data_IF_994819757976
#
_entry.id   IF_994819757976
#
_cell.length_a   1.000
_cell.length_b   1.000
_cell.length_c   1.000
_cell.angle_alpha   90.00
_cell.angle_beta   90.00
_cell.angle_gamma   90.00
#
_symmetry.space_group_name_H-M   'P 1'
#
loop_
_entity.id
_entity.type
_entity.pdbx_description
1 polymer ?
#
# COMPACT_ATOMS: atom_id res chain seq x y z
N UNK A 1 -10.47 -28.75 5.15
CA UNK A 1 -10.98 -28.67 6.84
C UNK A 1 -10.26 -27.33 7.01
N UNK A 2 -11.52 -26.51 6.52
CA UNK A 2 -11.27 -25.26 7.57
C UNK A 2 -10.94 -25.32 9.17
N UNK A 3 -10.19 -24.68 9.64
CA UNK A 3 -9.92 -24.43 10.76
C UNK A 3 -9.28 -23.24 10.93
N UNK A 4 -10.70 -22.53 10.59
CA UNK A 4 -9.89 -21.36 11.56
C UNK A 4 -9.66 -20.65 12.96
N UNK A 5 -8.88 -20.44 13.44
CA UNK A 5 -8.14 -20.66 14.92
C UNK A 5 -9.16 -19.88 15.61
N UNK A 6 -10.25 -19.28 15.43
CA UNK A 6 -11.36 -18.94 16.24
C UNK A 6 -13.17 -19.80 15.72
N UNK A 7 -13.63 -20.51 16.10
CA UNK A 7 -14.50 -20.76 15.60
C UNK A 7 -15.63 -19.55 15.69
N UNK A 8 -16.18 -19.55 14.51
CA UNK A 8 -17.43 -18.25 14.29
C UNK A 8 -18.54 -19.20 15.00
N UNK A 9 -18.90 -19.03 16.19
CA UNK A 9 -19.92 -19.59 17.30
C UNK A 9 -20.94 -18.08 17.22
N UNK A 10 -21.56 -18.21 16.97
CA UNK A 10 -23.14 -17.67 16.44
C UNK A 10 -22.81 -16.00 16.27
N UNK A 11 -23.24 -15.59 15.18
CA UNK A 11 -24.61 -15.13 15.07
C UNK A 11 -24.81 -13.26 15.56
N UNK A 12 -23.95 -13.40 16.55
CA UNK A 12 -24.08 -11.73 17.11
C UNK A 12 -22.43 -11.09 16.20
N UNK A 13 -22.75 -9.84 15.93
CA UNK A 13 -21.20 -9.00 15.79
C UNK A 13 -20.32 -8.50 16.94
N UNK A 14 -19.64 -9.11 16.28
CA UNK A 14 -18.78 -8.31 17.55
C UNK A 14 -18.87 -6.82 17.87
N UNK A 15 -18.63 -7.00 18.99
CA UNK A 15 -18.56 -5.49 19.77
C UNK A 15 -17.56 -5.10 20.77
N UNK A 16 -16.74 -4.37 20.02
CA UNK A 16 -15.51 -4.01 20.63
C UNK A 16 -15.32 -2.43 21.54
N UNK A 17 -14.63 -2.20 22.70
CA UNK A 17 -14.07 -1.08 23.12
C UNK A 17 -12.99 -1.43 22.66
N UNK A 18 -12.12 0.35 22.23
CA UNK A 18 -10.77 0.48 21.66
C UNK A 18 -9.70 0.85 22.67
N UNK A 19 -8.76 0.59 22.81
CA UNK A 19 -7.95 0.83 23.80
C UNK A 19 -6.74 1.42 23.49
N UNK A 20 -5.88 3.04 23.61
CA UNK A 20 -4.91 3.28 23.11
C UNK A 20 -4.31 4.05 24.48
N UNK A 21 -2.71 3.53 24.78
CA UNK A 21 -2.09 4.48 25.18
C UNK A 21 -1.23 4.77 24.83
N UNK A 22 -1.12 6.14 24.95
CA UNK A 22 -0.14 7.30 24.88
C UNK A 22 1.20 7.66 26.22
N UNK A 23 2.44 7.12 25.07
CA UNK A 23 3.70 6.95 26.14
C UNK A 23 3.91 8.46 26.41
N UNK A 24 4.23 9.22 27.50
CA UNK A 24 4.34 10.45 27.53
C UNK A 24 5.80 10.94 26.96
N UNK A 25 6.93 10.10 26.41
CA UNK A 25 8.19 10.32 25.66
C UNK A 25 7.73 10.83 24.77
N UNK A 26 6.84 10.22 24.05
CA UNK A 26 6.53 9.93 22.19
C UNK A 26 6.02 11.86 21.97
N UNK A 27 5.85 12.68 23.02
CA UNK A 27 5.58 13.82 22.88
C UNK A 27 4.12 14.09 22.04
N UNK A 28 3.23 13.33 21.58
CA UNK A 28 2.36 13.15 20.78
C UNK A 28 1.61 14.21 20.84
N UNK A 29 0.73 15.02 19.90
CA UNK A 29 -0.18 16.05 19.77
C UNK A 29 -1.41 15.20 20.58
N UNK A 30 -2.34 16.01 20.93
CA UNK A 30 -3.71 15.24 21.43
C UNK A 30 -4.73 15.21 20.27
N UNK A 31 -3.86 16.20 18.95
CA UNK A 31 -4.68 16.04 17.32
C UNK A 31 -4.36 14.47 16.87
N UNK A 32 -3.07 13.89 17.07
CA UNK A 32 -1.95 12.70 16.90
C UNK A 32 -2.84 11.30 17.37
N UNK A 33 -3.51 12.10 18.75
CA UNK A 33 -3.73 10.88 19.49
C UNK A 33 -5.04 10.33 18.50
N UNK A 34 -6.34 11.03 19.04
CA UNK A 34 -7.38 11.39 18.56
C UNK A 34 -7.11 10.86 16.74
N UNK A 35 -6.46 11.02 15.77
CA UNK A 35 -6.10 10.46 14.74
C UNK A 35 -6.17 8.88 14.51
N UNK A 36 -5.19 8.77 15.43
CA UNK A 36 -4.69 7.01 15.23
C UNK A 36 -5.90 6.38 16.21
N UNK A 37 -6.78 6.82 16.72
CA UNK A 37 -7.89 6.19 17.50
C UNK A 37 -8.67 6.21 16.34
N UNK A 38 -9.25 7.48 15.57
CA UNK A 38 -10.28 7.32 14.52
C UNK A 38 -9.74 6.53 13.73
N UNK A 39 -8.54 6.05 13.30
CA UNK A 39 -8.15 5.32 12.03
C UNK A 39 -8.34 4.01 12.93
N UNK A 40 -7.86 3.85 13.72
CA UNK A 40 -8.28 2.65 14.49
C UNK A 40 -9.74 1.72 14.80
N UNK A 41 -10.80 2.39 14.89
CA UNK A 41 -12.02 2.73 14.60
C UNK A 41 -12.75 2.14 13.06
N UNK A 42 -12.03 2.66 12.45
CA UNK A 42 -12.40 2.57 10.78
C UNK A 42 -11.63 1.23 10.58
N UNK A 43 -10.82 0.87 11.03
CA UNK A 43 -9.95 -0.50 10.93
C UNK A 43 -11.05 -1.68 11.49
N UNK A 44 -11.39 -1.45 13.07
CA UNK A 44 -12.15 -2.40 13.30
C UNK A 44 -14.04 -2.12 13.10
N UNK A 45 -14.39 -1.27 12.29
CA UNK A 45 -15.57 -1.05 11.55
C UNK A 45 -15.16 -1.35 10.07
N UNK A 46 -14.25 -1.80 9.32
CA UNK A 46 -13.93 -2.39 7.97
C UNK A 46 -13.53 -3.94 8.01
N UNK A 47 -13.43 -4.35 9.84
CA UNK A 47 -13.29 -5.83 9.85
C UNK A 47 -15.09 -6.46 10.11
N UNK A 48 -16.02 -5.10 10.34
CA UNK A 48 -17.31 -5.84 10.54
C UNK A 48 -17.50 -5.50 12.40
N UNK A 49 -16.52 -4.51 13.09
CA UNK A 49 -16.39 -5.22 14.26
C UNK A 49 -17.24 -3.51 14.86
N UNK A 50 -18.18 -3.29 15.63
CA UNK A 50 -18.96 -2.62 16.35
C UNK A 50 -18.30 -1.93 17.18
N UNK A 51 -17.70 -0.47 17.23
CA UNK A 51 -16.85 0.09 18.48
C UNK A 51 -17.91 0.43 19.19
N UNK A 52 -17.60 0.42 20.40
CA UNK A 52 -19.04 0.79 21.37
C UNK A 52 -18.54 2.08 22.21
N UNK A 53 -16.99 2.48 21.98
CA UNK A 53 -16.64 3.11 23.16
C UNK A 53 -15.36 3.07 22.94
N UNK A 54 -13.94 4.11 23.45
CA UNK A 54 -13.04 4.47 23.53
C UNK A 54 -12.32 4.41 25.08
N UNK A 55 -10.93 3.64 25.16
CA UNK A 55 -10.44 4.51 26.44
C UNK A 55 -9.15 4.71 25.49
N UNK A 56 -8.53 5.60 26.75
CA UNK A 56 -7.34 6.28 26.30
C UNK A 56 -6.52 6.75 27.63
N UNK A 57 -5.50 5.68 27.77
CA UNK A 57 -4.86 6.08 29.11
C UNK A 57 -2.78 6.74 28.84
N UNK A 58 -2.31 7.71 29.09
CA UNK A 58 -1.43 8.48 29.28
C UNK A 58 -0.49 7.72 30.44
N UNK A 59 0.89 7.29 30.02
CA UNK A 59 1.51 6.57 31.17
C UNK A 59 3.37 7.07 30.52
N UNK A 60 3.82 7.08 31.21
CA UNK A 60 5.73 7.14 31.38
C UNK A 60 6.35 5.53 30.72
N UNK A 61 5.44 4.83 31.13
CA UNK A 61 5.91 3.08 30.04
C UNK A 61 4.83 2.68 30.13
N UNK A 62 4.92 1.50 29.45
CA UNK A 62 3.97 0.14 28.92
C UNK A 62 4.16 -0.52 30.43
N UNK A 63 2.75 -0.76 30.53
CA UNK A 63 2.59 -2.23 32.06
C UNK A 63 3.31 -3.28 31.19
N UNK A 64 5.03 -4.04 31.82
CA UNK A 64 4.82 -5.39 31.96
C UNK A 64 3.76 -6.43 31.71
N UNK A 65 3.20 -6.13 32.85
CA UNK A 65 1.54 -7.57 33.28
C UNK A 65 0.66 -7.08 32.03
N UNK A 66 0.39 -5.89 31.68
CA UNK A 66 -1.41 -5.60 31.86
C UNK A 66 -1.30 -4.90 30.25
N UNK A 67 -0.12 -4.24 29.43
CA UNK A 67 -0.21 -3.47 28.79
C UNK A 67 -0.22 -1.96 29.39
N UNK A 68 -1.77 -1.78 29.37
CA UNK A 68 -2.53 -0.76 30.60
C UNK A 68 -2.07 -0.87 32.01
N UNK A 69 -2.25 0.02 32.80
CA UNK A 69 -2.21 0.28 34.50
C UNK A 69 -3.43 -0.91 34.85
N UNK A 70 -3.10 -1.44 35.73
CA UNK A 70 -4.32 -2.23 36.70
C UNK A 70 -5.59 -1.57 36.88
N UNK A 71 -5.61 -0.47 37.32
CA UNK A 71 -7.12 0.32 37.96
C UNK A 71 -7.71 1.07 35.80
N UNK A 72 -7.05 1.20 35.17
CA UNK A 72 -7.97 0.93 33.56
C UNK A 72 -8.28 -0.15 33.14
N UNK A 73 -7.68 -1.91 33.42
CA UNK A 73 -8.27 -2.52 33.55
C UNK A 73 -9.28 -3.08 33.72
N UNK A 74 -9.62 -2.77 35.19
CA UNK A 74 -10.61 -2.68 36.09
C UNK A 74 -11.74 -1.71 35.45
N UNK A 75 -11.47 -0.31 34.95
CA UNK A 75 -12.35 0.51 34.18
C UNK A 75 -12.76 -0.17 32.80
N UNK A 76 -11.99 -0.78 32.51
CA UNK A 76 -12.37 -1.83 30.75
C UNK A 76 -13.11 -2.19 30.87
N UNK A 77 -13.06 -3.38 32.27
CA UNK A 77 -13.82 -4.69 32.63
C UNK A 77 -15.14 -3.96 32.97
N UNK A 78 -15.53 -3.27 33.79
CA UNK A 78 -17.26 -2.37 34.11
C UNK A 78 -17.48 -1.87 32.84
N UNK A 79 -16.69 -1.27 31.79
CA UNK A 79 -17.57 -0.41 30.97
C UNK A 79 -17.82 -1.71 29.74
N UNK A 80 -16.53 -2.79 29.42
CA UNK A 80 -17.35 -3.80 28.46
C UNK A 80 -18.39 -4.33 29.49
N UNK A 81 -18.75 -4.68 30.25
CA UNK A 81 -19.86 -5.47 30.87
C UNK A 81 -21.22 -4.38 30.90
N UNK A 82 -21.33 -2.88 31.23
CA UNK A 82 -22.42 -2.20 31.04
C UNK A 82 -22.58 -2.06 29.23
N UNK A 83 -22.08 -1.91 28.59
CA UNK A 83 -21.65 -1.74 26.82
C UNK A 83 -22.23 -2.95 26.44
N UNK A 84 -21.84 -4.26 27.26
CA UNK A 84 -22.16 -5.40 26.32
C UNK A 84 -21.25 -5.50 25.34
N UNK A 85 -20.01 -5.51 25.46
CA UNK A 85 -19.16 -5.70 24.27
C UNK A 85 -18.16 -6.85 25.28
N UNK A 86 -17.97 -7.92 23.64
CA UNK A 86 -17.20 -9.06 23.61
C UNK A 86 -15.80 -9.02 23.37
N UNK A 87 -15.23 -7.85 22.95
CA UNK A 87 -13.84 -7.83 22.50
C UNK A 87 -13.52 -6.14 22.97
N UNK A 88 -11.72 -6.49 22.91
CA UNK A 88 -11.10 -5.50 23.49
C UNK A 88 -9.96 -5.17 22.26
N UNK A 89 -9.95 -3.96 21.76
CA UNK A 89 -9.22 -3.94 20.67
C UNK A 89 -7.98 -2.88 20.84
N UNK A 90 -6.50 -3.32 20.92
CA UNK A 90 -5.72 -2.53 21.07
C UNK A 90 -4.71 -2.12 20.38
N UNK A 91 -4.87 -0.23 20.21
CA UNK A 91 -3.84 0.22 19.56
C UNK A 91 -2.42 0.39 18.99
N UNK A 92 -1.76 -0.82 20.12
CA UNK A 92 -0.52 -1.36 20.12
C UNK A 92 -0.02 -2.73 19.93
N UNK A 93 0.29 -3.13 19.35
CA UNK A 93 1.41 -4.89 19.77
C UNK A 93 1.46 -5.11 20.90
N UNK A 94 0.25 -6.00 21.36
CA UNK A 94 0.41 -6.75 22.75
C UNK A 94 1.45 -7.78 22.69
N UNK A 95 2.50 -8.22 23.54
CA UNK A 95 2.93 -9.67 24.01
C UNK A 95 2.08 -10.51 24.35
N UNK A 96 2.38 -12.06 24.03
CA UNK A 96 1.30 -12.80 24.06
C UNK A 96 1.34 -13.32 25.45
N UNK A 97 2.17 -12.54 26.58
CA UNK A 97 1.94 -12.88 28.08
C UNK A 97 0.69 -11.09 28.26
N UNK A 98 1.09 -10.25 27.92
CA UNK A 98 -0.17 -9.50 28.10
C UNK A 98 -1.38 -9.77 27.55
N UNK A 99 -1.61 -10.57 26.28
CA UNK A 99 -3.03 -11.26 25.96
C UNK A 99 -3.30 -11.89 26.82
N UNK A 100 -2.51 -13.31 26.78
CA UNK A 100 -3.18 -14.03 28.04
C UNK A 100 -3.61 -13.30 29.23
N UNK A 101 -3.01 -12.34 30.12
CA UNK A 101 -3.61 -11.75 31.05
C UNK A 101 -4.94 -11.28 31.44
N UNK A 102 -4.89 -10.22 30.23
CA UNK A 102 -5.97 -9.45 29.81
C UNK A 102 -7.17 -10.35 29.72
N UNK A 103 -6.88 -11.28 28.52
CA UNK A 103 -7.77 -12.11 28.60
C UNK A 103 -8.39 -12.94 29.73
N UNK A 104 -7.88 -13.18 30.84
CA UNK A 104 -8.19 -13.88 32.10
C UNK A 104 -8.81 -12.85 33.02
N UNK A 105 -8.24 -11.24 32.92
CA UNK A 105 -8.74 -10.57 33.84
C UNK A 105 -10.03 -10.20 33.44
N UNK A 106 -10.13 -10.11 32.08
CA UNK A 106 -11.15 -9.37 31.24
C UNK A 106 -12.65 -10.00 31.03
N UNK A 107 -12.14 -11.58 30.88
CA UNK A 107 -13.06 -12.31 29.86
C UNK A 107 -13.35 -12.29 28.71
N UNK A 108 -12.57 -10.83 28.32
CA UNK A 108 -13.31 -10.73 26.85
C UNK A 108 -11.84 -11.10 25.33
N UNK A 109 -12.36 -11.20 24.60
CA UNK A 109 -11.43 -11.44 23.37
C UNK A 109 -10.55 -10.70 23.02
N UNK A 110 -9.39 -10.68 23.34
CA UNK A 110 -8.23 -9.27 22.86
C UNK A 110 -7.62 -9.34 21.63
N UNK A 111 -7.94 -8.13 21.32
CA UNK A 111 -7.14 -8.33 19.42
C UNK A 111 -6.50 -6.95 19.66
N UNK A 112 -5.07 -6.98 19.00
CA UNK A 112 -4.30 -6.21 18.83
C UNK A 112 -4.26 -5.38 17.37
N UNK A 113 -3.80 -4.43 17.16
CA UNK A 113 -3.69 -3.57 16.05
C UNK A 113 -3.14 -4.36 14.48
N UNK A 114 -2.16 -4.98 14.92
CA UNK A 114 -1.44 -5.98 14.03
C UNK A 114 -2.53 -7.51 13.72
N UNK A 115 -3.20 -8.02 14.70
CA UNK A 115 -4.08 -8.83 14.32
C UNK A 115 -5.34 -8.94 13.71
N UNK A 116 -5.88 -7.08 14.11
CA UNK A 116 -6.90 -6.54 12.92
C UNK A 116 -6.96 -6.47 11.50
N UNK A 117 -5.43 -5.84 11.47
CA UNK A 117 -5.15 -5.59 10.11
C UNK A 117 -5.15 -7.14 9.23
N UNK A 118 -4.40 -8.14 10.14
CA UNK A 118 -4.38 -9.49 9.20
C UNK A 118 -5.73 -10.23 9.12
N UNK A 119 -6.93 -9.90 9.94
CA UNK A 119 -8.24 -10.12 10.09
C UNK A 119 -8.57 -9.43 8.65
N UNK A 120 -8.97 -8.25 8.96
CA UNK A 120 -9.31 -7.51 7.53
C UNK A 120 -8.53 -7.88 5.88
N UNK A 121 -7.07 -8.52 5.88
CA UNK A 121 -6.70 -8.82 4.99
C UNK A 121 -7.46 -10.28 4.61
N UNK A 122 -7.61 -11.11 5.49
CA UNK A 122 -8.27 -12.23 5.36
C UNK A 122 -9.34 -12.77 5.04
N UNK A 123 -10.00 -11.06 5.02
CA UNK A 123 -11.13 -11.68 4.90
C UNK A 123 -11.45 -10.43 3.02
N UNK A 124 -10.67 -9.49 2.92
CA UNK A 124 -10.30 -8.68 1.14
C UNK A 124 -9.16 -9.69 0.44
N UNK A 125 -8.57 -11.13 1.03
CA UNK A 125 -7.87 -11.85 0.16
C UNK A 125 -8.50 -12.67 -1.01
N UNK A 126 -8.24 -12.32 -2.28
CA UNK A 126 -9.24 -12.91 -3.28
C UNK A 126 -8.72 -14.59 -4.06
N UNK A 127 -7.34 -13.80 -4.14
CA UNK A 127 -6.50 -14.58 -4.94
C UNK A 127 -5.61 -16.07 -4.01
N UNK A 128 -5.17 -16.50 -5.09
CA UNK A 128 -4.51 -17.74 -4.06
C UNK A 128 -3.04 -17.19 -4.13
N UNK A 129 -2.32 -16.05 -4.33
CA UNK A 129 -1.65 -15.36 -3.76
C UNK A 129 -1.19 -14.82 -2.75
N UNK A 130 -2.35 -14.06 -2.60
CA UNK A 130 -3.11 -13.06 -1.35
C UNK A 130 -3.36 -13.78 -0.18
N UNK A 131 -4.57 -15.38 -0.64
CA UNK A 131 -4.58 -16.36 0.69
C UNK A 131 -3.62 -16.56 1.14
N UNK A 132 -2.16 -17.35 0.44
CA UNK A 132 -0.90 -17.94 0.66
C UNK A 132 -0.06 -16.93 2.37
N UNK A 133 -0.21 -15.38 1.39
CA UNK A 133 0.53 -14.47 2.33
C UNK A 133 -0.17 -14.33 3.26
N UNK A 134 -1.47 -13.55 3.45
CA UNK A 134 -2.33 -13.48 4.69
C UNK A 134 -1.94 -14.79 5.82
N UNK A 135 -1.49 -16.14 5.22
CA UNK A 135 -2.13 -17.58 6.24
C UNK A 135 -0.52 -17.45 6.70
N UNK A 136 0.53 -17.03 5.85
CA UNK A 136 2.12 -17.16 6.50
C UNK A 136 2.01 -15.30 7.55
N UNK A 137 1.27 -14.41 7.47
CA UNK A 137 1.19 -13.28 8.37
C UNK A 137 0.60 -14.21 9.30
N UNK A 138 -0.37 -14.51 9.25
CA UNK A 138 -0.81 -15.03 10.68
C UNK A 138 -0.67 -15.80 11.08
N UNK A 139 0.13 -16.99 10.97
CA UNK A 139 1.04 -18.01 11.20
C UNK A 139 2.17 -17.73 12.01
N UNK A 140 3.14 -16.76 10.86
CA UNK A 140 4.38 -16.14 11.79
C UNK A 140 3.80 -14.99 12.86
N UNK A 141 2.98 -14.18 12.66
CA UNK A 141 2.15 -13.42 14.12
C UNK A 141 1.91 -14.50 15.16
N UNK A 142 1.38 -15.35 15.13
CA UNK A 142 0.91 -16.38 16.04
C UNK A 142 2.07 -17.33 16.72
N UNK A 143 3.05 -17.90 15.76
CA UNK A 143 3.90 -18.89 15.90
C UNK A 143 4.77 -18.04 17.61
N UNK A 144 5.27 -16.80 17.95
CA UNK A 144 5.82 -16.40 18.85
C UNK A 144 4.81 -16.47 20.16
N UNK A 145 3.54 -15.92 19.77
CA UNK A 145 2.23 -16.04 21.18
C UNK A 145 1.45 -17.37 21.30
N UNK A 146 1.92 -18.57 20.40
CA UNK A 146 1.11 -19.75 20.96
C UNK A 146 1.55 -20.28 22.49
N UNK A 147 2.56 -19.51 23.08
CA UNK A 147 3.42 -20.50 24.34
C UNK A 147 2.21 -19.65 25.18
N UNK A 148 1.80 -18.68 25.16
CA UNK A 148 0.59 -18.33 25.50
C UNK A 148 -0.93 -18.78 25.86
N UNK A 149 -1.56 -19.40 24.74
CA UNK A 149 -2.85 -19.93 25.03
C UNK A 149 -2.51 -21.46 25.02
N UNK A 150 -1.68 -21.64 25.81
CA UNK A 150 -1.57 -22.89 26.32
C UNK A 150 -1.98 -23.55 27.67
N UNK A 151 -2.69 -22.80 28.42
CA UNK A 151 -3.00 -22.92 29.51
C UNK A 151 -4.21 -23.77 29.75
N UNK A 152 -4.97 -23.97 28.76
CA UNK A 152 -5.77 -24.68 28.27
C UNK A 152 -6.07 -26.43 28.08
N UNK A 153 -5.44 -26.53 27.33
CA UNK A 153 -4.54 -27.41 26.97
C UNK A 153 -3.81 -27.90 27.56
N UNK A 154 -2.74 -27.59 28.70
CA UNK A 154 -2.11 -28.58 29.96
C UNK A 154 -3.09 -28.88 30.48
N UNK A 155 -4.13 -28.44 31.21
CA UNK A 155 -4.79 -29.08 32.40
C UNK A 155 -5.98 -30.42 31.67
N UNK A 156 -6.00 -30.61 30.61
CA UNK A 156 -6.59 -31.87 30.05
C UNK A 156 -5.80 -33.35 29.83
N UNK A 157 -4.15 -32.29 29.89
CA UNK A 157 -2.72 -33.75 29.82
C UNK A 157 -2.28 -34.08 31.28
N UNK A 158 -3.17 -33.21 32.66
CA UNK A 158 -2.76 -33.23 33.62
C UNK A 158 -3.28 -34.63 34.60
N UNK A 159 -2.95 -35.52 34.18
CA UNK A 159 -4.14 -36.89 34.82
C UNK A 159 -3.05 -37.91 34.50
N UNK A 160 -1.94 -37.72 35.51
CA UNK A 160 -1.26 -39.77 36.00
C UNK A 160 -0.93 -39.97 34.71
N UNK A 161 0.30 -40.34 34.05
CA UNK A 161 0.95 -41.54 33.98
C UNK A 161 1.78 -41.67 31.95
N UNK A 162 1.72 -40.41 32.04
CA UNK A 162 3.11 -40.48 30.41
C UNK A 162 4.46 -40.07 30.88
N UNK A 163 4.95 -41.68 30.81
CA UNK A 163 6.03 -41.85 31.25
C UNK A 163 6.69 -42.41 30.13
N UNK A 164 6.91 -41.41 28.74
CA UNK A 164 7.24 -41.69 27.64
C UNK A 164 8.09 -40.56 27.05
N UNK A 165 9.22 -40.87 26.07
CA UNK A 165 9.91 -39.53 25.62
C UNK A 165 8.25 -38.69 24.93
N UNK A 166 7.89 -38.02 25.18
CA UNK A 166 6.38 -37.36 24.58
C UNK A 166 6.66 -36.20 24.89
N UNK A 167 6.70 -35.58 23.54
CA UNK A 167 6.82 -34.22 23.23
C UNK A 167 5.58 -33.67 23.34
N UNK A 168 5.53 -32.27 24.23
CA UNK A 168 4.39 -31.43 25.03
C UNK A 168 3.80 -31.39 23.65
N UNK A 169 2.60 -31.13 24.02
CA UNK A 169 1.21 -30.90 22.62
C UNK A 169 1.86 -29.39 21.79
N UNK A 170 2.19 -28.54 22.85
CA UNK A 170 2.51 -27.16 22.86
C UNK A 170 3.77 -27.13 21.37
N UNK A 171 4.69 -28.17 22.10
CA UNK A 171 5.99 -27.98 20.70
C UNK A 171 5.38 -28.92 19.68
N UNK A 172 3.99 -29.76 19.36
CA UNK A 172 4.27 -30.60 18.43
C UNK A 172 3.18 -29.46 17.49
N UNK A 173 2.54 -28.76 17.82
CA UNK A 173 1.56 -27.61 17.10
C UNK A 173 2.43 -26.59 16.89
N UNK A 174 3.81 -26.02 17.66
CA UNK A 174 4.40 -25.06 17.29
C UNK A 174 5.65 -25.67 15.77
N UNK A 175 5.71 -27.25 15.89
CA UNK A 175 6.22 -27.61 14.84
C UNK A 175 5.45 -27.64 13.62
N UNK A 176 4.22 -28.32 13.93
CA UNK A 176 3.37 -28.19 12.61
C UNK A 176 3.14 -26.69 11.92
N UNK A 177 2.87 -25.36 12.60
CA UNK A 177 2.83 -24.12 12.73
C UNK A 177 4.26 -23.80 11.32
N UNK A 178 5.53 -24.12 12.03
CA UNK A 178 6.76 -24.21 11.39
C UNK A 178 7.04 -24.70 10.23
N UNK A 179 6.38 -25.79 10.12
CA UNK A 179 6.60 -26.58 8.87
C UNK A 179 5.64 -26.05 7.83
N UNK A 180 4.36 -25.73 7.92
CA UNK A 180 3.36 -24.78 7.23
C UNK A 180 3.67 -23.39 7.09
N UNK A 181 4.78 -22.78 7.85
CA UNK A 181 5.11 -21.66 7.28
C UNK A 181 6.21 -22.06 6.38
N UNK A 182 7.28 -23.00 6.44
CA UNK A 182 7.95 -23.16 5.67
C UNK A 182 7.62 -23.71 3.97
N UNK A 183 6.16 -24.58 3.79
CA UNK A 183 5.42 -25.44 2.49
C UNK A 183 5.51 -23.52 2.25
N UNK A 184 4.33 -22.83 3.16
CA UNK A 184 4.04 -21.27 2.61
C UNK A 184 4.92 -20.74 1.94
N UNK A 185 5.82 -20.27 2.22
CA UNK A 185 7.20 -19.75 2.11
C UNK A 185 7.68 -20.58 0.67
N UNK A 186 7.82 -21.91 0.86
CA UNK A 186 8.33 -22.21 -0.62
C UNK A 186 7.04 -22.15 -1.47
N UNK A 187 5.78 -21.83 -1.51
CA UNK A 187 5.06 -21.54 -2.43
C UNK A 187 5.03 -20.16 -3.07
N UNK A 188 5.11 -19.18 -2.00
CA UNK A 188 5.12 -17.76 -2.65
C UNK A 188 6.46 -17.55 -3.60
N UNK A 189 7.76 -18.47 -3.54
CA UNK A 189 8.85 -18.36 -4.28
C UNK A 189 8.25 -19.05 -5.28
N UNK A 190 7.91 -19.86 -5.46
CA UNK A 190 7.35 -20.72 -7.26
C UNK A 190 6.57 -19.16 -7.92
N UNK A 191 5.51 -18.53 -7.44
CA UNK A 191 4.95 -17.29 -7.53
C UNK A 191 5.66 -16.25 -7.94
N UNK A 192 7.05 -15.78 -6.86
CA UNK A 192 8.08 -15.13 -7.28
C UNK A 192 8.32 -15.08 -8.58
N UNK A 193 9.09 -16.86 -8.86
CA UNK A 193 9.65 -16.97 -9.96
C UNK A 193 8.58 -16.75 -11.83
N UNK A 194 7.63 -16.79 -11.30
CA UNK A 194 6.78 -16.62 -12.26
C UNK A 194 6.44 -15.37 -12.54
N UNK A 195 6.00 -14.48 -11.47
CA UNK A 195 6.13 -12.91 -12.04
C UNK A 195 7.15 -12.12 -12.64
N UNK A 196 8.51 -12.65 -12.29
CA UNK A 196 10.06 -11.86 -12.81
C UNK A 196 9.62 -12.93 -14.41
N UNK A 197 9.40 -14.35 -15.09
CA UNK A 197 9.42 -14.38 -16.07
C UNK A 197 8.60 -13.57 -17.10
N UNK A 198 7.33 -12.91 -16.49
CA UNK A 198 6.25 -12.30 -16.88
C UNK A 198 6.67 -10.86 -17.24
N UNK A 199 7.21 -10.73 -16.15
CA UNK A 199 7.95 -9.33 -16.31
C UNK A 199 9.27 -8.88 -17.68
N UNK A 200 10.12 -10.37 -18.14
CA UNK A 200 11.20 -10.15 -18.34
C UNK A 200 10.25 -10.01 -19.93
N UNK A 201 9.10 -10.76 -19.76
CA UNK A 201 8.49 -11.05 -21.37
C UNK A 201 7.96 -9.52 -21.48
N UNK A 202 7.49 -8.53 -20.49
CA UNK A 202 6.70 -7.49 -21.21
C UNK A 202 7.79 -6.43 -21.03
N UNK A 203 9.16 -6.60 -20.58
CA UNK A 203 9.75 -5.37 -20.91
C UNK A 203 10.39 -5.36 -22.31
N UNK A 204 10.51 -6.85 -22.84
CA UNK A 204 10.37 -7.20 -24.66
C UNK A 204 9.54 -6.63 -25.42
N UNK A 205 8.52 -6.81 -25.30
CA UNK A 205 6.80 -5.76 -25.43
C UNK A 205 6.93 -4.43 -25.49
N UNK A 206 7.78 -3.55 -24.62
CA UNK A 206 8.10 -2.40 -24.31
C UNK A 206 6.47 -1.71 -24.05
N UNK A 207 6.09 -2.23 -23.36
CA UNK A 207 4.49 -1.88 -22.12
C UNK A 207 5.09 -1.28 -20.94
N UNK A 208 4.65 -0.01 -20.72
CA UNK A 208 4.65 0.62 -19.32
C UNK A 208 3.91 0.19 -18.63
N UNK A 209 4.73 0.25 -17.47
CA UNK A 209 3.48 0.22 -15.91
C UNK A 209 3.79 1.18 -15.19
N UNK A 210 2.55 1.04 -14.65
CA UNK A 210 2.33 2.49 -13.74
C UNK A 210 1.51 1.83 -12.51
N UNK A 211 2.11 1.90 -11.38
CA UNK A 211 1.69 1.77 -9.81
C UNK A 211 1.22 2.88 -8.72
N UNK A 212 -0.21 2.76 -8.69
CA UNK A 212 -1.29 3.40 -7.83
C UNK A 212 -0.47 3.44 -6.42
N UNK A 213 0.17 4.17 -5.71
CA UNK A 213 0.46 4.06 -4.52
C UNK A 213 0.04 5.08 -3.33
N UNK A 214 0.10 4.79 -2.11
CA UNK A 214 -0.65 5.85 -1.08
C UNK A 214 -1.12 5.46 0.11
N UNK A 215 -1.39 6.14 1.09
CA UNK A 215 -2.09 5.88 2.17
C UNK A 215 -3.82 5.18 1.82
N UNK A 216 -4.17 4.16 2.44
CA UNK A 216 -5.79 3.37 2.78
C UNK A 216 -6.57 4.83 2.59
N UNK A 217 -7.76 4.48 1.98
CA UNK A 217 -8.47 5.77 1.53
C UNK A 217 -8.26 6.51 1.26
N UNK A 218 -6.87 7.32 0.60
CA UNK A 218 -6.38 8.40 -0.45
C UNK A 218 -7.70 8.14 -2.18
N UNK A 219 -8.07 7.35 -2.24
CA UNK A 219 -8.97 7.28 -3.60
C UNK A 219 -8.28 6.26 -5.03
N UNK A 220 -6.71 5.68 -4.20
CA UNK A 220 -6.50 4.68 -5.52
C UNK A 220 -7.45 4.05 -6.12
N UNK A 221 -7.98 3.63 -5.93
CA UNK A 221 -8.94 2.16 -6.81
C UNK A 221 -10.01 3.18 -7.12
N UNK A 222 -10.36 4.56 -6.56
CA UNK A 222 -11.17 5.18 -7.45
C UNK A 222 -10.76 5.76 -8.63
N UNK A 223 -9.50 6.20 -8.39
CA UNK A 223 -8.79 6.87 -9.72
C UNK A 223 -8.58 5.97 -10.72
N UNK A 224 -8.32 4.26 -9.83
CA UNK A 224 -8.14 3.32 -11.22
C UNK A 224 -9.65 3.10 -12.04
N UNK A 225 -10.44 3.28 -11.71
CA UNK A 225 -11.47 2.90 -11.92
C UNK A 225 -12.37 3.82 -13.02
N UNK A 226 -11.62 5.13 -12.66
CA UNK A 226 -12.21 6.32 -13.22
C UNK A 226 -10.92 6.59 -14.57
N UNK A 227 -10.12 6.17 -14.40
CA UNK A 227 -9.01 6.40 -15.65
C UNK A 227 -9.18 5.35 -16.62
N UNK A 228 -9.85 3.96 -16.20
CA UNK A 228 -9.76 2.79 -16.87
C UNK A 228 -11.09 1.88 -17.29
N UNK A 229 -12.24 3.10 -16.85
CA UNK A 229 -13.60 2.78 -16.86
C UNK A 229 -14.26 1.50 -16.20
N UNK A 230 -12.99 1.03 -15.26
CA UNK A 230 -13.25 -0.32 -14.67
C UNK A 230 -13.96 0.08 -13.56
N UNK A 231 -15.23 -1.46 -13.28
CA UNK A 231 -16.00 -1.69 -12.32
C UNK A 231 -15.07 -2.55 -11.32
N UNK A 232 -13.63 -1.90 -10.54
CA UNK A 232 -12.73 -2.61 -9.65
C UNK A 232 -13.72 -1.93 -8.51
N UNK A 233 -14.06 -3.09 -7.31
CA UNK A 233 -14.50 -2.59 -6.16
C UNK A 233 -13.59 -1.18 -5.05
N UNK A 234 -14.54 -0.49 -5.18
CA UNK A 234 -13.99 0.85 -4.02
C UNK A 234 -15.40 1.15 -3.46
N UNK A 235 -14.51 1.14 -1.96
CA UNK A 235 -15.57 1.81 -0.55
C UNK A 235 -14.86 2.39 0.24
N UNK A 236 -15.27 3.52 0.84
CA UNK A 236 -14.79 3.89 1.91
C UNK A 236 -14.33 2.73 3.55
N UNK A 237 -13.75 1.94 3.45
CA UNK A 237 -12.93 1.09 3.60
C UNK A 237 -11.91 1.14 3.54
N UNK A 238 -11.02 0.61 4.79
CA UNK A 238 -9.72 0.86 4.92
C UNK A 238 -9.17 -0.47 4.28
N UNK A 239 -8.26 -0.55 3.61
CA UNK A 239 -7.97 -1.98 2.75
C UNK A 239 -8.86 -2.65 1.82
N UNK A 240 -9.00 -1.74 1.18
CA UNK A 240 -10.12 -2.17 -0.39
C UNK A 240 -9.60 -2.95 -0.91
N UNK A 241 -7.98 -2.66 -1.43
CA UNK A 241 -7.60 -3.34 -2.25
C UNK A 241 -6.29 -4.01 -1.46
N UNK A 242 -6.33 -5.74 -1.27
CA UNK A 242 -5.20 -6.18 -0.86
C UNK A 242 -4.80 -6.89 -2.63
N UNK A 243 -5.29 -7.33 -2.99
CA UNK A 243 -4.91 -8.39 -4.62
C UNK A 243 -4.73 -7.15 -5.27
N UNK A 244 -3.20 -6.66 -5.66
CA UNK A 244 -2.88 -5.73 -6.96
C UNK A 244 -3.61 -5.80 -8.05
N UNK A 245 -4.44 -4.68 -8.66
CA UNK A 245 -5.38 -5.10 -9.52
C UNK A 245 -4.97 -4.13 -10.96
N UNK A 246 -4.42 -4.72 -12.13
CA UNK A 246 -4.00 -4.13 -12.70
C UNK A 246 -5.36 -4.07 -13.98
N UNK A 247 -5.02 -2.61 -14.90
CA UNK A 247 -6.13 -2.22 -16.04
C UNK A 247 -5.33 -1.60 -16.82
N UNK A 248 -5.71 -1.87 -17.99
CA UNK A 248 -5.15 -0.95 -19.34
C UNK A 248 -5.60 0.29 -19.41
N UNK A 249 -4.68 1.48 -19.50
CA UNK A 249 -4.80 2.91 -19.26
C UNK A 249 -4.49 3.14 -20.60
N UNK A 250 -5.62 3.67 -21.28
CA UNK A 250 -5.70 4.14 -23.19
C UNK A 250 -4.59 6.14 -22.67
N UNK A 251 -3.42 6.20 -23.33
CA UNK A 251 -3.39 7.68 -23.21
C UNK A 251 -3.72 8.75 -24.16
N UNK A 252 -3.52 9.97 -24.26
CA UNK A 252 -4.16 10.63 -25.34
C UNK A 252 -3.31 10.26 -26.50
N UNK A 253 -2.13 10.27 -26.81
CA UNK A 253 -1.39 9.41 -27.69
C UNK A 253 -1.76 8.30 -28.19
N UNK A 254 -2.81 7.79 -27.85
CA UNK A 254 -3.17 6.39 -28.15
C UNK A 254 -2.37 4.83 -27.96
N UNK A 255 -1.31 5.26 -27.00
CA UNK A 255 -0.49 4.09 -26.42
C UNK A 255 -0.65 3.57 -25.04
N UNK A 256 -1.12 2.40 -25.34
CA UNK A 256 -1.57 1.39 -23.86
C UNK A 256 -0.45 1.07 -22.90
N UNK A 257 -0.60 1.73 -21.41
CA UNK A 257 -0.10 0.84 -19.89
C UNK A 257 -0.73 0.75 -19.29
N UNK A 258 -0.08 -0.27 -18.49
CA UNK A 258 -1.10 -0.80 -17.55
C UNK A 258 -1.00 -0.11 -16.27
N UNK A 259 -1.68 0.35 -15.77
CA UNK A 259 -1.90 0.92 -14.50
C UNK A 259 -2.53 0.06 -13.31
N UNK A 260 -1.94 -0.46 -11.85
CA UNK A 260 -1.72 -1.07 -11.00
C UNK A 260 -2.28 -0.67 -9.88
N UNK A 261 -3.13 -0.86 -9.41
CA UNK A 261 -3.60 -0.26 -7.44
C UNK A 261 -3.26 -1.30 -6.59
N UNK A 262 -2.22 -0.42 -6.13
CA UNK A 262 -1.78 -1.77 -4.86
C UNK A 262 -2.12 -1.40 -3.52
N UNK A 263 -1.53 -2.70 -2.89
CA UNK A 263 -2.36 -1.95 -1.19
C UNK A 263 -1.88 -0.79 -0.61
N UNK A 264 -2.54 -0.29 0.11
CA UNK A 264 -2.55 0.93 0.69
C UNK A 264 -2.47 0.69 1.98
N UNK A 265 -1.06 1.92 1.86
CA UNK A 265 -0.10 2.33 3.42
C UNK A 265 -1.33 2.65 4.59
N UNK A 266 -0.75 1.80 5.77
CA UNK A 266 -1.33 2.63 7.29
C UNK A 266 -0.21 3.26 8.15
N UNK A 267 -0.41 3.55 9.11
CA UNK A 267 0.42 4.14 10.36
C UNK A 267 0.89 2.98 10.75
N UNK A 268 1.99 2.66 11.49
CA UNK A 268 2.83 1.63 12.47
C UNK A 268 2.30 0.08 12.01
N UNK A 269 2.27 0.02 10.69
CA UNK A 269 2.49 -1.00 9.89
C UNK A 269 3.72 -2.04 10.59
N UNK A 270 3.30 -3.37 10.90
CA UNK A 270 3.93 -4.15 11.88
C UNK A 270 5.16 -4.64 10.62
N UNK A 271 6.50 -4.93 10.97
CA UNK A 271 7.64 -5.03 10.09
C UNK A 271 7.31 -6.80 9.86
N UNK A 272 7.12 -7.71 10.67
CA UNK A 272 6.33 -8.82 9.79
C UNK A 272 5.57 -8.61 8.83
N UNK A 273 4.40 -7.90 8.81
CA UNK A 273 3.35 -7.97 7.79
C UNK A 273 4.43 -7.32 6.52
N UNK A 274 5.06 -6.08 6.81
CA UNK A 274 5.90 -5.85 5.81
C UNK A 274 6.50 -6.76 5.27
N UNK A 275 7.01 -7.28 5.78
CA UNK A 275 7.71 -8.80 5.23
C UNK A 275 7.09 -9.70 4.56
N UNK A 276 6.19 -10.24 4.75
CA UNK A 276 5.29 -10.96 4.56
C UNK A 276 4.01 -10.85 2.98
N UNK A 277 3.96 -9.35 2.91
CA UNK A 277 3.48 -8.57 1.61
C UNK A 277 4.52 -7.69 1.03
N UNK A 278 5.75 -7.98 1.27
CA UNK A 278 6.56 -7.78 -0.12
C UNK A 278 6.46 -8.22 -1.19
N UNK A 279 5.80 -9.15 -1.41
CA UNK A 279 5.88 -9.52 -2.89
C UNK A 279 4.74 -8.43 -3.32
N UNK A 280 3.46 -8.68 -2.44
CA UNK A 280 2.50 -7.40 -3.22
C UNK A 280 2.67 -6.03 -3.40
N UNK A 281 4.01 -5.68 -2.75
CA UNK A 281 4.42 -4.31 -2.56
C UNK A 281 5.76 -4.28 -3.74
N UNK A 282 6.25 -5.24 -3.86
CA UNK A 282 7.26 -5.56 -5.29
C UNK A 282 6.56 -4.85 -6.70
N UNK A 283 5.06 -4.59 -6.75
CA UNK A 283 4.89 -4.32 -7.94
C UNK A 283 5.23 -3.05 -8.23
N UNK A 284 5.30 -1.74 -6.90
CA UNK A 284 5.55 -0.50 -6.91
C UNK A 284 7.03 -0.15 -7.42
N UNK A 285 7.84 -1.24 -6.97
CA UNK A 285 9.53 -1.13 -7.44
C UNK A 285 9.54 -1.84 -8.82
N UNK A 286 8.52 -2.27 -9.12
CA UNK A 286 8.52 -2.74 -10.60
C UNK A 286 7.95 -1.85 -11.92
N UNK A 287 7.43 -1.12 -11.39
CA UNK A 287 6.76 0.48 -12.18
C UNK A 287 7.65 1.13 -12.50
N UNK A 288 7.32 1.53 -14.19
CA UNK A 288 8.23 2.26 -14.61
C UNK A 288 8.01 4.11 -13.92
N UNK A 289 6.75 4.04 -13.84
CA UNK A 289 5.93 5.38 -12.87
C UNK A 289 5.19 4.86 -11.80
N UNK A 290 5.55 5.96 -10.59
CA UNK A 290 4.92 5.72 -9.40
C UNK A 290 3.72 6.95 -9.36
N UNK A 291 2.41 6.88 -9.50
CA UNK A 291 1.27 7.67 -8.67
C UNK A 291 1.18 7.67 -7.62
N UNK A 292 1.75 8.86 -6.77
CA UNK A 292 1.85 8.84 -5.45
C UNK A 292 0.16 9.73 -4.79
N UNK A 293 -1.08 8.71 -4.91
CA UNK A 293 -2.18 9.14 -4.55
C UNK A 293 -2.32 9.99 -3.08
N UNK A 294 -2.78 10.75 -2.48
CA UNK A 294 -2.66 11.10 -1.39
C UNK A 294 -3.92 12.11 -1.27
N UNK A 295 -4.27 12.00 -0.23
CA UNK A 295 -5.68 12.63 -0.10
C UNK A 295 -5.71 14.55 0.79
N UNK A 296 -6.30 15.04 -0.06
CA UNK A 296 -5.88 16.45 0.05
C UNK A 296 -6.42 16.85 1.03
N UNK A 297 -7.43 16.42 1.79
CA UNK A 297 -8.69 16.51 2.61
C UNK A 297 -8.56 16.21 3.94
N UNK A 298 -7.04 15.86 4.21
CA UNK A 298 -6.87 14.93 5.22
C UNK A 298 -5.78 16.06 6.43
N UNK A 299 -6.14 16.14 7.14
CA UNK A 299 -4.94 17.40 8.19
C UNK A 299 -3.44 16.26 8.15
N UNK A 300 -3.68 15.38 8.22
CA UNK A 300 -2.64 14.35 8.28
C UNK A 300 -1.64 14.18 7.24
N UNK A 301 -1.78 14.68 6.01
CA UNK A 301 -1.56 14.60 4.88
C UNK A 301 -0.12 14.54 4.44
N UNK A 302 0.87 15.12 5.53
CA UNK A 302 2.48 15.47 5.41
C UNK A 302 2.89 14.18 5.92
N UNK A 303 1.73 13.67 7.19
CA UNK A 303 2.89 12.28 7.74
C UNK A 303 2.14 11.35 7.14
N UNK A 304 1.21 10.80 6.49
CA UNK A 304 0.81 9.94 5.68
C UNK A 304 1.64 9.96 4.20
N UNK A 305 2.24 10.80 3.91
CA UNK A 305 3.11 11.04 2.56
C UNK A 305 4.74 10.60 3.18
N UNK A 306 4.80 11.17 4.31
CA UNK A 306 6.09 10.34 5.08
C UNK A 306 6.28 9.05 5.35
N UNK A 307 4.99 8.57 6.08
CA UNK A 307 4.71 6.85 5.79
C UNK A 307 4.79 6.25 4.50
N UNK A 308 4.38 6.75 3.03
CA UNK A 308 4.36 6.51 1.84
C UNK A 308 5.88 6.41 1.88
N UNK A 309 6.78 6.87 2.08
CA UNK A 309 7.70 7.63 1.56
C UNK A 309 8.71 6.55 2.61
N UNK A 310 8.88 6.66 3.43
CA UNK A 310 9.43 5.46 4.67
C UNK A 310 9.14 4.19 3.69
N UNK A 311 8.31 3.51 4.01
CA UNK A 311 8.00 2.62 3.27
C UNK A 311 8.30 2.39 2.06
N UNK A 312 8.44 3.07 0.80
CA UNK A 312 8.77 2.94 -0.51
C UNK A 312 10.57 3.06 -0.34
N UNK A 313 11.29 3.45 0.54
CA UNK A 313 12.54 3.54 0.85
C UNK A 313 13.03 2.36 1.32
N UNK A 314 11.80 1.35 2.34
CA UNK A 314 12.24 0.02 2.62
C UNK A 314 11.90 -0.73 1.50
N UNK A 315 11.00 -0.75 0.59
CA UNK A 315 10.69 -1.42 -0.64
C UNK A 315 11.82 -1.26 -1.65
N UNK A 316 13.08 -0.23 -1.69
CA UNK A 316 13.32 0.14 -2.59
C UNK A 316 13.15 0.76 -3.78
N UNK A 317 12.31 1.44 -3.71
CA UNK A 317 11.52 2.08 -4.95
C UNK A 317 11.66 3.37 -4.66
N UNK A 318 12.33 3.97 -3.87
CA UNK A 318 12.81 5.49 -4.32
C UNK A 318 13.58 6.04 -4.93
N UNK A 319 13.98 5.42 -6.14
CA UNK A 319 14.98 6.10 -7.07
C UNK A 319 13.85 6.15 -8.51
N UNK A 320 12.46 5.48 -8.27
CA UNK A 320 11.63 5.85 -9.43
C UNK A 320 10.69 6.77 -9.72
N UNK A 321 10.53 7.11 -11.15
CA UNK A 321 10.09 8.07 -11.46
C UNK A 321 8.57 8.69 -10.48
N UNK A 322 8.30 9.78 -10.06
CA UNK A 322 7.22 9.68 -9.51
C UNK A 322 6.27 10.78 -9.73
N UNK A 323 4.97 11.01 -9.88
CA UNK A 323 4.07 12.28 -9.87
C UNK A 323 3.24 12.13 -8.71
N UNK A 324 3.27 13.33 -7.95
CA UNK A 324 2.42 12.87 -6.84
C UNK A 324 0.71 13.57 -7.19
N UNK A 325 0.27 12.81 -6.62
CA UNK A 325 -1.35 13.25 -7.03
C UNK A 325 -2.55 13.08 -6.09
N UNK A 326 -2.21 14.94 -5.67
CA UNK A 326 -3.45 15.46 -4.75
C UNK A 326 -4.81 15.39 -4.92
N UNK A 327 -5.45 14.05 -4.85
CA UNK A 327 -6.67 13.66 -4.63
C UNK A 327 -7.55 14.40 -3.90
N UNK A 328 -9.04 14.45 -3.85
CA UNK A 328 -10.64 14.84 -3.28
C UNK A 328 -10.08 16.15 -3.37
N UNK A 329 -9.79 16.93 -3.95
CA UNK A 329 -9.99 18.45 -4.30
C UNK A 329 -11.55 19.12 -3.95
N UNK A 330 -12.24 18.10 -4.16
CA UNK A 330 -13.40 18.62 -4.39
C UNK A 330 -14.36 19.14 -2.59
N UNK A 331 -13.58 18.23 -1.95
CA UNK A 331 -13.94 18.27 -0.60
C UNK A 331 -13.51 19.77 0.29
N UNK A 332 -12.76 20.56 -0.33
CA UNK A 332 -11.86 20.93 0.11
C UNK A 332 -12.71 22.82 -0.04
N UNK A 333 -12.51 23.64 1.16
CA UNK A 333 -13.46 24.72 0.88
C UNK A 333 -13.04 25.60 0.22
N UNK A 334 -13.56 26.31 -0.58
CA UNK A 334 -13.40 27.68 -1.80
C UNK A 334 -11.55 27.47 -1.96
N UNK A 335 -10.98 26.77 -3.08
CA UNK A 335 -10.50 27.21 -4.47
C UNK A 335 -8.54 27.13 -3.68
N UNK A 336 -8.61 26.04 -4.01
CA UNK A 336 -6.77 25.65 -4.77
C UNK A 336 -5.61 26.35 -3.69
N UNK A 337 -5.64 26.90 -2.35
CA UNK A 337 -4.77 28.35 -2.04
C UNK A 337 -4.27 27.60 -1.01
N UNK A 338 -4.35 26.23 -0.60
CA UNK A 338 -2.45 26.06 0.15
C UNK A 338 -1.69 25.56 -0.97
N UNK A 339 -0.47 25.93 -0.88
CA UNK A 339 1.04 25.72 -1.70
C UNK A 339 1.17 24.11 -0.78
N UNK A 340 0.31 23.55 -1.86
CA UNK A 340 1.06 21.95 -1.83
C UNK A 340 2.54 21.64 -1.76
N UNK A 341 3.42 21.65 -1.24
CA UNK A 341 4.94 21.55 -1.20
C UNK A 341 4.82 20.30 -1.35
N UNK A 342 4.83 19.79 -2.81
CA UNK A 342 5.50 18.46 -3.21
C UNK A 342 6.62 18.64 -4.20
N UNK A 343 7.84 18.08 -3.54
CA UNK A 343 8.92 18.28 -3.91
C UNK A 343 9.08 17.23 -5.34
N UNK A 344 9.15 17.73 -6.90
CA UNK A 344 9.03 17.48 -7.73
C UNK A 344 7.55 17.71 -8.58
N UNK A 345 6.98 16.33 -9.59
CA UNK A 345 5.97 17.00 -10.28
C UNK A 345 4.77 16.65 -9.50
N UNK A 346 3.74 17.45 -9.13
CA UNK A 346 2.42 17.38 -8.41
C UNK A 346 1.48 17.64 -9.72
N UNK A 347 0.32 17.33 -9.30
CA UNK A 347 -1.16 17.77 -10.14
C UNK A 347 -2.18 17.04 -8.77
N UNK A 348 -3.07 18.23 -9.11
CA UNK A 348 -4.21 18.80 -7.97
C UNK A 348 -5.27 18.06 -8.69
N UNK A 349 -6.01 16.93 -8.02
CA UNK A 349 -7.13 16.30 -9.36
C UNK A 349 -8.71 16.24 -7.93
N UNK A 350 -9.46 16.12 -8.34
CA UNK A 350 -11.12 15.12 -8.51
C UNK A 350 -10.83 14.26 -9.29
N UNK A 351 -10.52 12.43 -8.52
CA UNK A 351 -11.17 11.36 -9.12
C UNK A 351 -12.43 11.54 -9.76
N UNK A 352 -13.45 12.62 -9.38
CA UNK A 352 -14.62 12.69 -9.86
C UNK A 352 -14.95 13.59 -11.00
N UNK A 353 -13.42 14.51 -11.51
CA UNK A 353 -13.29 15.24 -12.45
C UNK A 353 -12.72 14.67 -13.84
N UNK A 354 -13.66 14.92 -14.76
CA UNK A 354 -13.16 14.41 -15.92
C UNK A 354 -11.86 15.47 -16.90
N UNK A 355 -12.30 16.62 -16.36
CA UNK A 355 -10.89 17.82 -17.21
C UNK A 355 -9.73 17.18 -16.37
N UNK A 356 -9.62 16.65 -15.06
CA UNK A 356 -8.44 16.12 -14.06
C UNK A 356 -7.66 14.97 -14.58
N UNK A 357 -8.99 14.22 -15.15
CA UNK A 357 -8.33 13.03 -14.88
C UNK A 357 -7.64 12.92 -16.87
N UNK A 358 -8.14 13.75 -17.21
CA UNK A 358 -7.22 14.01 -18.34
C UNK A 358 -6.00 14.88 -18.56
N UNK A 359 -6.09 15.43 -17.16
CA UNK A 359 -4.26 15.76 -17.34
C UNK A 359 -3.71 15.10 -16.07
N UNK A 360 -3.79 13.90 -15.38
CA UNK A 360 -3.60 12.91 -15.40
C UNK A 360 -2.98 11.69 -16.51
N UNK A 361 -3.72 11.44 -17.19
CA UNK A 361 -3.26 11.06 -18.25
C UNK A 361 -2.54 11.40 -19.26
N UNK A 362 -1.86 12.98 -19.50
CA UNK A 362 -0.82 13.64 -20.12
C UNK A 362 0.09 13.59 -18.64
N UNK A 363 -0.13 14.20 -17.95
CA UNK A 363 1.25 13.78 -17.00
C UNK A 363 1.84 12.49 -17.21
N UNK A 364 1.43 11.54 -17.04
CA UNK A 364 1.58 10.21 -17.07
C UNK A 364 2.60 9.97 -18.48
N UNK A 365 1.60 10.54 -19.60
CA UNK A 365 2.44 10.61 -20.81
C UNK A 365 3.66 11.20 -21.10
N UNK A 366 3.97 12.50 -20.52
CA UNK A 366 5.09 12.97 -20.43
C UNK A 366 5.89 12.27 -19.83
N UNK A 367 5.89 12.04 -18.28
CA UNK A 367 6.84 11.54 -17.67
C UNK A 367 7.98 10.30 -18.42
N UNK A 368 6.51 9.41 -18.71
CA UNK A 368 7.06 7.66 -19.40
C UNK A 368 7.78 8.22 -20.45
N UNK A 369 7.00 8.72 -21.78
CA UNK A 369 6.93 8.95 -22.47
C UNK A 369 8.87 10.07 -22.89
N UNK A 370 8.88 10.58 -22.38
CA UNK A 370 9.78 12.05 -22.23
C UNK A 370 9.61 12.98 -23.13
N UNK A 371 10.77 13.61 -23.25
CA UNK A 371 9.92 14.92 -24.08
C UNK A 371 10.33 14.42 -25.76
N UNK A 372 9.21 14.92 -26.41
CA UNK A 372 9.53 14.96 -27.71
C UNK A 372 10.35 16.21 -28.13
N UNK A 373 11.21 15.66 -28.82
CA UNK A 373 12.34 16.52 -29.50
C UNK A 373 12.78 16.48 -30.97
N UNK A 374 12.66 17.93 -31.60
CA UNK A 374 13.11 18.35 -33.09
C UNK A 374 14.56 17.72 -33.28
N UNK A 375 14.54 17.37 -34.34
CA UNK A 375 15.96 16.87 -34.93
C UNK A 375 16.09 17.48 -36.63
N UNK A 376 16.93 18.52 -36.96
CA UNK A 376 17.49 18.39 -38.50
C UNK A 376 18.41 18.00 -38.33
N UNK A 377 18.56 16.86 -39.50
CA UNK A 377 19.41 15.84 -40.18
C UNK A 377 19.74 16.06 -41.26
N UNK A 378 20.99 16.01 -41.82
CA UNK A 378 20.96 16.36 -43.39
C UNK A 378 20.90 14.94 -44.05
N UNK A 379 19.83 14.91 -45.29
CA UNK A 379 19.73 13.52 -45.78
C UNK A 379 20.47 12.90 -46.12
N UNK A 380 21.95 13.11 -46.15
CA UNK A 380 23.41 12.10 -46.75
C UNK A 380 23.44 11.83 -45.51
N UNK A 381 23.29 11.59 -43.75
CA UNK A 381 23.55 11.49 -43.10
C UNK A 381 22.64 10.45 -42.37
N UNK A 382 22.63 8.95 -43.37
CA UNK A 382 22.09 7.95 -43.04
C UNK A 382 22.09 6.93 -41.74
N UNK A 383 23.68 7.47 -40.87
CA UNK A 383 23.92 6.68 -39.80
C UNK A 383 23.47 7.56 -38.70
N UNK A 384 23.10 8.96 -38.82
CA UNK A 384 22.12 9.38 -36.99
C UNK A 384 20.79 9.43 -37.86
N UNK A 385 20.19 9.19 -38.74
CA UNK A 385 18.43 8.61 -39.20
C UNK A 385 18.62 7.60 -38.90
N UNK A 386 19.06 6.51 -38.80
CA UNK A 386 18.85 5.18 -38.67
C UNK A 386 19.15 5.25 -36.26
N UNK A 387 20.38 6.14 -36.10
CA UNK A 387 20.31 6.27 -34.68
C UNK A 387 19.03 6.97 -33.96
N UNK A 388 18.65 8.37 -34.74
CA UNK A 388 17.16 8.34 -34.16
C UNK A 388 16.02 7.28 -34.21
N UNK A 389 16.09 6.68 -35.08
CA UNK A 389 15.23 5.54 -35.07
C UNK A 389 15.38 4.39 -34.16
N UNK A 390 16.85 4.36 -33.38
CA UNK A 390 17.02 3.63 -32.18
C UNK A 390 17.08 4.12 -30.57
N UNK A 391 17.33 5.31 -30.48
CA UNK A 391 17.19 6.13 -29.52
C UNK A 391 15.47 6.69 -29.34
N UNK A 392 14.56 6.83 -30.54
CA UNK A 392 12.92 7.40 -29.93
C UNK A 392 12.08 6.57 -31.21
N UNK A 393 11.23 7.04 -30.88
CA UNK A 393 10.03 6.71 -31.88
C UNK A 393 9.89 8.24 -32.76
N UNK A 394 9.49 8.00 -33.81
CA UNK A 394 9.94 9.40 -35.24
C UNK A 394 8.31 9.20 -34.73
N UNK A 395 7.95 10.49 -34.50
CA UNK A 395 6.37 10.88 -34.88
C UNK A 395 6.47 11.36 -35.69
N UNK A 396 6.50 11.93 -36.64
CA UNK A 396 7.06 13.29 -37.96
C UNK A 396 8.02 13.55 -38.49
N UNK A 397 8.08 12.95 -39.95
CA UNK A 397 8.97 13.54 -40.85
C UNK A 397 8.84 14.44 -41.75
N UNK A 398 9.65 15.76 -41.90
CA UNK A 398 9.26 16.47 -42.88
C UNK A 398 10.65 16.77 -43.71
N UNK A 399 11.13 17.13 -44.86
CA UNK A 399 12.24 17.21 -45.51
C UNK A 399 12.17 19.01 -46.38
N UNK A 400 13.22 19.50 -45.39
CA UNK A 400 13.22 20.56 -45.32
C UNK A 400 14.40 21.15 -46.38
N UNK A 401 14.49 20.93 -47.85
CA UNK A 401 15.23 21.40 -48.78
C UNK A 401 16.68 20.11 -48.66
N UNK A 402 17.71 20.01 -48.25
CA UNK A 402 18.85 19.74 -47.83
C UNK A 402 18.76 18.47 -47.09
N UNK A 403 18.19 19.15 -45.55
CA UNK A 403 17.57 18.08 -44.44
C UNK A 403 16.56 17.83 -44.36
N UNK A 404 16.43 16.75 -43.44
CA UNK A 404 15.05 16.37 -42.62
C UNK A 404 14.99 16.47 -41.83
N UNK A 405 14.00 17.33 -41.26
CA UNK A 405 13.50 17.34 -39.99
C UNK A 405 12.55 16.20 -39.10
N UNK A 406 13.01 15.28 -38.15
CA UNK A 406 12.52 14.61 -37.66
C UNK A 406 11.84 15.53 -36.45
N UNK A 407 10.52 14.95 -35.48
CA UNK A 407 10.15 14.87 -34.49
C UNK A 407 9.89 13.88 -33.74
N UNK A 408 10.58 13.19 -32.93
CA UNK A 408 11.28 12.21 -32.14
C UNK A 408 11.03 12.35 -30.68
N UNK A 409 10.23 11.21 -30.49
CA UNK A 409 9.62 10.80 -28.91
C UNK A 409 10.69 10.02 -28.21
N UNK A 410 11.61 10.97 -27.83
CA UNK A 410 13.09 10.25 -26.95
C UNK A 410 13.03 9.54 -25.98
N UNK A 411 13.18 8.53 -26.01
CA UNK A 411 13.18 6.95 -25.15
C UNK A 411 14.61 7.68 -24.09
N UNK A 412 14.75 8.72 -22.91
CA UNK A 412 15.41 8.96 -22.24
C UNK A 412 16.33 8.01 -21.83
N UNK A 413 16.25 7.21 -21.80
CA UNK A 413 17.32 6.16 -20.97
C UNK A 413 18.31 5.83 -22.15
N UNK A 414 18.01 5.52 -23.33
CA UNK A 414 18.89 5.56 -24.75
C UNK A 414 19.01 6.57 -25.22
N UNK A 415 18.93 7.64 -25.45
CA UNK A 415 19.15 8.77 -25.33
C UNK A 415 20.46 9.66 -24.45
N UNK A 416 20.22 9.12 -23.08
CA UNK A 416 21.16 9.87 -22.48
C UNK A 416 22.66 8.92 -22.83
N UNK A 417 22.81 7.78 -23.08
CA UNK A 417 23.52 6.66 -23.73
C UNK A 417 24.83 6.96 -25.34
N UNK A 418 23.30 7.65 -26.03
CA UNK A 418 23.73 7.62 -27.27
C UNK A 418 23.26 8.97 -27.93
N UNK A 419 22.71 9.99 -27.25
CA UNK A 419 22.24 10.79 -28.05
C UNK A 419 22.91 11.87 -27.86
N UNK A 420 24.44 11.73 -27.49
CA UNK A 420 25.20 13.21 -27.95
C UNK A 420 25.44 13.62 -29.43
N UNK A 421 25.34 12.26 -29.94
CA UNK A 421 25.83 12.48 -31.81
C UNK A 421 24.49 13.40 -32.12
N UNK A 422 23.38 13.19 -32.07
CA UNK A 422 22.30 13.96 -31.75
C UNK A 422 21.92 15.63 -31.34
N UNK A 423 22.89 16.09 -29.97
CA UNK A 423 22.79 16.96 -29.34
C UNK A 423 22.46 18.33 -30.25
N UNK A 424 24.04 17.76 -31.35
CA UNK A 424 24.69 19.58 -32.11
C UNK A 424 23.11 19.21 -33.53
N UNK A 425 22.13 18.49 -33.71
CA UNK A 425 21.29 17.99 -34.15
C UNK A 425 19.88 18.49 -34.07
N UNK A 426 19.97 19.43 -32.53
CA UNK A 426 18.65 19.29 -32.54
C UNK A 426 17.75 21.13 -32.87
N UNK A 427 16.62 20.80 -33.76
CA UNK A 427 16.28 22.18 -33.66
C UNK A 427 15.49 22.63 -32.30
N UNK A 428 16.23 24.10 -31.86
CA UNK A 428 15.59 24.91 -31.24
C UNK A 428 14.87 25.57 -31.94
N UNK A 429 13.15 25.30 -31.09
CA UNK A 429 12.04 25.83 -31.15
C UNK A 429 12.52 27.47 -31.38
N UNK A 430 12.42 28.23 -32.30
CA UNK A 430 12.01 29.58 -32.37
C UNK A 430 10.60 29.47 -31.15
N UNK A 431 10.25 29.90 -30.23
CA UNK A 431 9.01 30.38 -30.00
C UNK A 431 8.46 31.29 -31.25
N UNK A 432 7.22 30.77 -32.02
CA UNK A 432 5.98 32.11 -32.52
C UNK A 432 6.04 33.05 -31.73
N UNK A 433 6.92 34.34 -32.20
CA UNK A 433 6.25 35.34 -31.91
C UNK A 433 6.37 36.21 -33.44
N UNK A 434 5.16 36.11 -34.13
CA UNK A 434 5.09 37.35 -35.01
C UNK A 434 3.47 36.94 -35.10
N UNK A 435 2.34 37.84 -35.09
CA UNK A 435 1.32 37.50 -36.11
C UNK A 435 -0.54 38.01 -35.57
N UNK A 436 0.12 39.10 -34.39
CA UNK A 436 -1.64 40.08 -34.57
C UNK A 436 -1.06 41.28 -34.05
N UNK A 437 -1.03 41.75 -35.08
CA UNK A 437 -0.89 43.19 -35.62
C UNK A 437 -1.15 43.30 -37.27
N UNK A 438 -3.04 43.72 -37.42
CA UNK A 438 -3.51 44.75 -38.26
C UNK A 438 -4.51 44.82 -37.73
#
# INVERSE_FOLDING_TARGET
MKQTIHEVTSGTPDKAVVVSLVIKSDRLSDEMVHYSLNELISLAESAGVEVLDSIVQAKDSVDSKWFIGKGKVEELRELAHRLGANTAIFDQELSGAQVRNLEQALDLKIIDRTQLILDIFAQRAKTREGFLQVELAQLSYLLPRLSGHGVNLSRLGGGIGTRGPGETKLETDRRHIRNRINELRHALQEVKRHRVLHRERRKKTGVFQVALVGYTNAGKSTLLNRLTQADVYAENQLFATLDPTSRTLRLPNGQDVVLTDTVGFIQNLPHDLVAAFRATLEEANEADLILHVVDSSSEMRERQMQVVDEVLQELGAQGKPRITVFNKIDLLPDGRSEPLAAEGDSIRISAFSETDLEAVKLAVQEKLMGDTKSFRIPAGRGDLISLLYRVGDVLDQEVEGEDIRFDVRVKQAEFDKQGHMLQAFMAHEAMQQEGESL
#
